data_IF_869326314531
#
_entry.id   IF_869326314531
#
_cell.length_a   1.000
_cell.length_b   1.000
_cell.length_c   1.000
_cell.angle_alpha   90.00
_cell.angle_beta   90.00
_cell.angle_gamma   90.00
#
_symmetry.space_group_name_H-M   'P 1'
#
loop_
_entity.id
_entity.type
_entity.pdbx_description
1 polymer ?
#
# COMPACT_ATOMS: atom_id res chain seq x y z
N UNK A 1 -16.21 24.24 -9.84
CA UNK A 1 -17.52 23.36 -9.96
C UNK A 1 -18.01 22.11 -9.50
N UNK A 2 -17.08 21.96 -8.74
CA UNK A 2 -17.51 20.79 -7.74
C UNK A 2 -18.82 21.07 -6.41
N UNK A 3 -18.30 22.24 -6.27
CA UNK A 3 -18.97 23.38 -4.38
C UNK A 3 -20.77 23.34 -4.73
N UNK A 4 -20.69 23.46 -6.20
CA UNK A 4 -22.41 24.08 -6.72
C UNK A 4 -23.08 23.22 -6.82
N UNK A 5 -22.76 21.80 -6.79
CA UNK A 5 -23.47 20.39 -6.80
C UNK A 5 -24.36 19.69 -6.00
N UNK A 6 -23.38 20.21 -4.66
CA UNK A 6 -23.18 19.82 -3.76
C UNK A 6 -24.53 20.28 -2.61
N UNK A 7 -24.71 21.33 -3.16
CA UNK A 7 -25.74 22.74 -2.41
C UNK A 7 -27.30 22.08 -2.24
N UNK A 8 -27.51 20.76 -2.75
CA UNK A 8 -28.67 20.20 -2.71
C UNK A 8 -28.87 18.74 -2.48
N UNK A 9 -27.15 17.87 -2.46
CA UNK A 9 -27.78 16.58 -1.52
C UNK A 9 -27.87 16.63 -0.43
N UNK A 10 -28.25 15.48 0.50
CA UNK A 10 -28.17 15.15 1.68
C UNK A 10 -26.92 14.89 2.18
N UNK A 11 -26.58 15.07 3.79
CA UNK A 11 -25.06 15.12 4.06
C UNK A 11 -24.93 13.30 3.77
N UNK A 12 -26.00 12.37 4.00
CA UNK A 12 -25.83 11.23 3.38
C UNK A 12 -25.70 10.48 1.77
N UNK A 13 -26.29 11.40 0.67
CA UNK A 13 -26.19 11.25 -0.73
C UNK A 13 -24.59 11.95 -0.72
N UNK A 14 -24.23 12.66 -0.25
CA UNK A 14 -22.86 13.52 -0.68
C UNK A 14 -21.32 12.38 0.15
N UNK A 15 -22.18 11.70 1.26
CA UNK A 15 -20.85 10.49 1.63
C UNK A 15 -20.18 9.85 0.57
N UNK A 16 -20.73 9.23 0.17
CA UNK A 16 -20.22 8.17 -1.27
C UNK A 16 -19.50 8.81 -1.95
N UNK A 17 -19.83 9.53 -2.72
CA UNK A 17 -19.04 10.16 -3.59
C UNK A 17 -17.90 10.77 -3.25
N UNK A 18 -18.02 11.22 -1.99
CA UNK A 18 -16.75 12.17 -1.40
C UNK A 18 -15.82 10.62 -0.85
N UNK A 19 -16.10 9.71 -0.69
CA UNK A 19 -15.36 8.74 -0.18
C UNK A 19 -14.53 7.88 -1.16
N UNK A 20 -14.85 8.26 -2.36
CA UNK A 20 -14.74 7.86 -4.02
C UNK A 20 -13.68 8.64 -4.09
N UNK A 21 -14.07 10.03 -4.24
CA UNK A 21 -13.21 11.18 -4.79
C UNK A 21 -11.89 11.12 -3.82
N UNK A 22 -12.23 11.21 -2.48
CA UNK A 22 -10.75 11.22 -1.84
C UNK A 22 -9.77 10.36 -1.42
N UNK A 23 -10.50 8.84 -2.13
CA UNK A 23 -9.83 8.00 -1.80
C UNK A 23 -8.69 8.04 -2.92
N UNK A 24 -9.62 8.31 -4.13
CA UNK A 24 -8.75 8.34 -5.62
C UNK A 24 -7.67 9.81 -5.55
N UNK A 25 -8.05 10.77 -4.86
CA UNK A 25 -6.81 11.42 -5.01
C UNK A 25 -6.02 11.61 -4.43
N UNK A 26 -6.26 11.05 -2.75
CA UNK A 26 -4.85 10.31 -2.15
C UNK A 26 -4.16 9.32 -2.98
N UNK A 27 -4.54 8.29 -3.87
CA UNK A 27 -3.89 7.36 -4.25
C UNK A 27 -3.24 8.25 -5.63
N UNK A 28 -3.78 9.48 -6.41
CA UNK A 28 -3.06 9.95 -7.29
C UNK A 28 -1.64 10.72 -7.15
N UNK A 29 -1.96 11.15 -5.75
CA UNK A 29 -0.88 12.03 -4.99
C UNK A 29 0.39 11.50 -4.61
N UNK A 30 -0.26 10.19 -4.08
CA UNK A 30 1.07 9.39 -3.50
C UNK A 30 1.72 8.79 -5.20
N UNK A 31 0.73 8.67 -6.17
CA UNK A 31 1.15 7.56 -7.63
C UNK A 31 2.63 8.71 -8.34
N UNK A 32 2.09 10.13 -8.46
CA UNK A 32 2.87 11.34 -8.26
C UNK A 32 4.38 11.27 -7.79
N UNK A 33 4.15 10.85 -6.37
CA UNK A 33 5.61 11.14 -5.48
C UNK A 33 6.45 10.10 -5.68
N UNK A 34 6.14 8.81 -6.46
CA UNK A 34 6.69 7.80 -6.81
C UNK A 34 6.86 7.42 -8.32
N UNK A 35 6.43 8.19 -9.15
CA UNK A 35 6.34 8.19 -10.74
C UNK A 35 8.22 8.33 -10.93
N UNK A 36 8.98 9.19 -10.50
CA UNK A 36 9.95 9.58 -10.42
C UNK A 36 11.46 8.05 -9.90
N UNK A 37 10.21 7.34 -9.16
CA UNK A 37 11.32 5.83 -9.14
C UNK A 37 11.05 4.71 -9.90
N UNK A 38 10.30 5.48 -11.09
CA UNK A 38 10.22 4.30 -11.88
C UNK A 38 8.78 3.53 -11.19
N UNK A 39 8.16 3.73 -10.24
CA UNK A 39 7.27 2.81 -9.48
C UNK A 39 5.42 3.19 -10.51
N UNK A 40 5.27 2.05 -11.22
CA UNK A 40 3.47 2.43 -11.43
C UNK A 40 2.50 2.35 -10.01
N UNK A 41 1.54 2.86 -9.69
CA UNK A 41 0.52 2.29 -9.35
C UNK A 41 0.38 0.75 -9.04
N UNK A 42 0.13 -0.01 -10.16
CA UNK A 42 0.17 -0.94 -9.42
C UNK A 42 0.85 -2.16 -8.80
N UNK A 43 2.17 -1.46 -8.83
CA UNK A 43 3.85 -1.87 -8.82
C UNK A 43 3.99 -1.35 -7.40
N UNK A 44 3.91 0.21 -6.75
CA UNK A 44 4.36 -0.01 -5.57
C UNK A 44 3.13 -0.24 -4.80
N UNK A 45 1.73 -0.35 -5.02
CA UNK A 45 0.81 -0.73 -4.38
C UNK A 45 0.99 -2.55 -3.82
N UNK A 46 1.28 -3.45 -4.99
CA UNK A 46 1.91 -4.48 -4.21
C UNK A 46 2.75 -4.51 -3.40
N UNK A 47 4.07 -3.90 -3.64
CA UNK A 47 5.06 -3.62 -2.44
C UNK A 47 4.23 -3.39 -1.79
N UNK A 48 3.97 -2.39 -1.27
CA UNK A 48 3.37 -2.07 0.18
C UNK A 48 2.34 -2.91 0.89
N UNK A 49 1.59 -3.65 0.32
CA UNK A 49 1.10 -4.54 0.60
C UNK A 49 1.52 -6.02 1.37
N UNK A 50 3.01 -6.45 0.28
CA UNK A 50 3.61 -7.56 0.96
C UNK A 50 4.59 -7.17 1.55
N UNK A 51 5.31 -5.54 1.98
CA UNK A 51 5.65 -5.12 3.04
C UNK A 51 5.24 -5.27 4.45
N UNK A 52 3.86 -5.02 4.59
CA UNK A 52 2.79 -4.53 5.51
C UNK A 52 2.19 -5.93 6.28
N UNK A 53 2.26 -7.28 5.05
CA UNK A 53 1.75 -8.75 6.07
C UNK A 53 2.50 -8.52 6.88
N UNK A 54 2.33 -9.60 7.79
CA UNK A 54 2.75 -10.25 8.94
C UNK A 54 3.17 -11.26 8.62
N UNK A 55 3.12 -11.79 7.63
CA UNK A 55 3.83 -13.02 6.65
C UNK A 55 3.75 -12.91 5.50
N UNK A 56 4.05 -14.16 4.67
CA UNK A 56 3.99 -14.01 3.28
C UNK A 56 2.33 -14.21 2.77
N UNK A 57 1.92 -13.84 1.90
CA UNK A 57 0.81 -13.84 0.80
C UNK A 57 0.85 -14.83 -0.52
N UNK A 58 0.11 -15.15 -0.20
CA UNK A 58 -0.55 -15.55 -1.64
C UNK A 58 -1.18 -15.24 -2.54
N UNK A 59 -1.24 -15.50 -4.28
CA UNK A 59 -1.71 -14.97 -4.99
C UNK A 59 -3.28 -14.32 -4.77
N UNK A 60 -3.73 -15.49 -4.33
CA UNK A 60 -5.53 -14.76 -4.22
C UNK A 60 -5.42 -13.76 -3.20
N UNK A 61 -4.76 -13.73 -1.81
CA UNK A 61 -4.60 -12.70 -1.04
C UNK A 61 -4.58 -11.02 -1.47
N UNK A 62 -3.23 -11.50 -2.20
CA UNK A 62 -2.54 -10.02 -3.25
C UNK A 62 -3.64 -9.60 -3.50
N UNK A 63 -4.53 -9.74 -4.61
CA UNK A 63 -5.82 -9.82 -5.50
C UNK A 63 -6.78 -9.25 -5.17
N UNK A 64 -7.13 -10.09 -3.43
CA UNK A 64 -8.08 -9.42 -2.69
C UNK A 64 -7.85 -8.17 -1.67
N UNK A 65 -6.63 -7.93 -1.61
CA UNK A 65 -6.13 -6.90 -0.83
C UNK A 65 -6.04 -5.33 -1.63
N UNK A 66 -6.05 -5.72 -3.20
CA UNK A 66 -5.76 -4.88 -4.45
C UNK A 66 -7.02 -4.30 -5.10
N UNK A 67 -7.74 -5.53 -4.56
CA UNK A 67 -9.30 -5.04 -5.27
C UNK A 67 -9.49 -5.04 -6.53
N UNK A 68 -8.26 -6.66 -7.30
CA UNK A 68 -8.29 -7.05 -8.87
C UNK A 68 -8.39 -8.14 -8.87
N UNK A 69 -8.89 -8.77 -9.89
CA UNK A 69 -8.91 -10.39 -10.44
C UNK A 69 -7.66 -10.79 -10.59
N UNK A 70 -8.08 -12.44 -10.57
CA UNK A 70 -6.84 -13.03 -9.95
C UNK A 70 -6.15 -13.08 -11.30
N UNK A 71 -6.40 -13.29 -12.70
CA UNK A 71 -5.71 -13.48 -14.05
C UNK A 71 -4.62 -12.16 -13.97
N UNK A 72 -5.71 -10.71 -13.75
CA UNK A 72 -4.66 -9.29 -14.12
C UNK A 72 -3.45 -9.43 -12.89
N UNK A 73 -3.27 -10.15 -11.52
CA UNK A 73 -2.72 -10.15 -10.40
C UNK A 73 -1.26 -11.13 -11.45
N UNK A 74 -1.80 -12.14 -11.93
CA UNK A 74 -0.72 -12.90 -12.51
C UNK A 74 -0.12 -12.41 -12.96
N UNK A 75 -0.39 -11.75 -14.47
CA UNK A 75 0.14 -10.76 -15.53
C UNK A 75 1.05 -9.86 -14.99
N UNK A 76 0.67 -9.49 -13.27
CA UNK A 76 1.51 -8.32 -12.98
C UNK A 76 2.10 -8.52 -12.28
N UNK A 77 2.14 -9.89 -11.30
CA UNK A 77 3.07 -11.01 -10.92
C UNK A 77 4.69 -10.88 -11.45
N UNK A 78 4.21 -11.63 -12.96
CA UNK A 78 4.82 -12.20 -13.39
C UNK A 78 5.73 -11.44 -14.07
N UNK A 79 5.56 -9.98 -14.60
CA UNK A 79 6.47 -8.17 -14.33
C UNK A 79 7.05 -8.21 -13.58
N UNK A 80 6.27 -8.00 -12.11
CA UNK A 80 7.26 -8.24 -11.00
C UNK A 80 8.49 -8.77 -10.64
N UNK A 81 8.48 -10.08 -11.04
CA UNK A 81 9.16 -11.02 -10.92
C UNK A 81 10.35 -10.84 -11.71
N UNK A 82 10.27 -10.93 -13.19
CA UNK A 82 10.98 -10.86 -14.20
C UNK A 82 11.70 -9.75 -13.56
N UNK A 83 11.42 -8.49 -13.51
CA UNK A 83 12.18 -7.25 -12.99
C UNK A 83 13.06 -7.33 -11.80
N UNK A 84 12.76 -8.30 -11.38
CA UNK A 84 13.57 -8.42 -10.01
C UNK A 84 12.70 -8.01 -8.29
N UNK A 85 11.44 -7.68 -8.22
CA UNK A 85 10.77 -7.07 -7.15
C UNK A 85 10.38 -7.88 -6.12
N UNK A 86 9.64 -8.97 -6.41
CA UNK A 86 9.11 -10.12 -6.07
C UNK A 86 10.03 -11.73 -6.36
N UNK A 87 9.51 -12.54 -5.74
CA UNK A 87 9.96 -14.07 -6.16
C UNK A 87 8.69 -14.90 -6.00
N UNK A 88 8.08 -15.63 -6.06
CA UNK A 88 7.38 -16.50 -5.82
C UNK A 88 7.81 -18.05 -6.06
N UNK A 89 7.15 -18.30 -4.76
CA UNK A 89 7.81 -19.81 -4.10
C UNK A 89 6.57 -20.70 -4.05
N UNK A 90 6.12 -21.70 -4.57
CA UNK A 90 5.16 -22.94 -3.94
C UNK A 90 5.13 -22.80 -2.17
N UNK A 91 3.84 -22.81 -1.75
CA UNK A 91 3.53 -23.21 -0.48
C UNK A 91 4.26 -24.65 -0.08
N UNK A 92 4.55 -25.13 0.86
CA UNK A 92 5.06 -26.16 1.71
C UNK A 92 3.59 -26.82 2.14
N UNK A 93 2.73 -26.14 1.98
CA UNK A 93 1.28 -26.31 3.13
C UNK A 93 0.20 -26.96 1.51
N UNK A 94 0.34 -26.38 0.64
CA UNK A 94 -0.16 -26.67 -0.61
C UNK A 94 0.71 -26.17 -2.04
N UNK A 95 1.15 -26.99 -2.75
CA UNK A 95 2.09 -26.98 -3.99
C UNK A 95 0.95 -26.13 -5.18
N UNK A 96 -0.18 -26.03 -5.08
CA UNK A 96 -1.30 -25.29 -5.85
C UNK A 96 -0.75 -23.86 -5.51
N UNK A 97 -1.04 -23.54 -4.26
CA UNK A 97 -0.59 -22.26 -4.18
C UNK A 97 0.74 -21.47 -3.88
N UNK A 98 0.92 -20.36 -4.59
CA UNK A 98 2.03 -19.77 -4.70
C UNK A 98 2.44 -18.51 -3.67
N UNK A 99 3.30 -18.77 -2.66
CA UNK A 99 3.70 -17.36 -1.91
C UNK A 99 4.16 -16.45 -2.58
N UNK A 100 3.97 -15.32 -2.60
CA UNK A 100 4.72 -14.37 -3.21
C UNK A 100 5.43 -13.40 -1.92
N UNK A 101 7.01 -13.53 -2.58
CA UNK A 101 7.82 -12.59 -1.31
C UNK A 101 8.74 -11.05 -1.97
N UNK A 102 8.73 -10.41 -1.36
CA UNK A 102 9.83 -9.07 -1.66
C UNK A 102 11.13 -9.25 -1.92
N UNK A 103 11.52 -9.69 -2.96
CA UNK A 103 12.75 -9.94 -3.61
C UNK A 103 13.73 -8.39 -3.20
N UNK A 104 14.89 -8.69 -3.27
CA UNK A 104 16.59 -7.57 -2.62
C UNK A 104 15.80 -6.39 -3.62
N UNK A 105 15.39 -5.92 -4.79
CA UNK A 105 15.23 -5.04 -5.04
C UNK A 105 13.97 -4.04 -4.50
N UNK A 106 12.98 -4.85 -3.94
CA UNK A 106 11.53 -4.02 -3.48
C UNK A 106 12.37 -3.80 -2.06
N UNK A 107 13.15 -4.62 -1.47
CA UNK A 107 13.90 -3.87 0.12
C UNK A 107 14.10 -2.81 0.21
N UNK A 108 14.74 -2.31 -1.10
CA UNK A 108 15.51 -0.98 -0.51
C UNK A 108 14.43 0.05 -1.53
N UNK A 109 13.58 -0.17 -1.92
CA UNK A 109 12.70 1.02 -2.26
C UNK A 109 11.38 0.74 -1.25
N UNK A 110 10.97 0.20 -0.33
CA UNK A 110 10.14 0.06 0.60
C UNK A 110 9.95 1.54 1.47
N UNK A 111 11.68 1.59 2.32
CA UNK A 111 11.46 2.73 3.03
C UNK A 111 11.52 3.82 2.16
N UNK A 112 11.50 4.13 1.20
CA UNK A 112 11.01 5.21 0.31
C UNK A 112 9.70 5.40 0.05
N UNK A 113 9.05 4.34 -0.24
CA UNK A 113 8.01 4.39 -0.68
C UNK A 113 6.83 4.92 0.73
N UNK A 114 7.60 4.04 1.98
CA UNK A 114 7.01 4.43 3.41
C UNK A 114 6.85 6.19 3.70
N UNK A 115 8.26 6.41 3.33
CA UNK A 115 8.60 8.14 3.84
C UNK A 115 7.57 9.16 2.79
N UNK A 116 7.45 8.36 1.53
CA UNK A 116 7.13 9.33 0.47
C UNK A 116 5.52 9.17 1.07
N UNK A 117 5.12 7.90 1.45
CA UNK A 117 3.57 7.88 1.72
C UNK A 117 3.03 8.89 3.14
N UNK A 118 4.03 8.39 4.05
CA UNK A 118 4.01 9.38 5.62
C UNK A 118 4.17 10.71 5.25
N UNK A 119 5.01 11.17 4.20
CA UNK A 119 5.07 12.81 4.63
C UNK A 119 3.78 13.50 3.19
N UNK A 120 2.86 12.78 2.13
CA UNK A 120 1.69 13.00 1.82
C UNK A 120 0.90 13.06 3.02
N UNK A 121 0.71 11.69 3.93
CA UNK A 121 -0.32 11.37 4.81
C UNK A 121 0.27 12.94 6.22
N UNK A 122 0.84 13.14 6.44
CA UNK A 122 1.32 14.59 6.98
C UNK A 122 0.61 15.85 6.16
N UNK A 123 0.99 16.31 5.64
CA UNK A 123 0.53 16.96 4.72
C UNK A 123 -0.95 17.28 4.11
N UNK A 124 -1.55 16.13 4.33
CA UNK A 124 -3.03 16.08 3.57
C UNK A 124 -4.03 16.39 5.31
N UNK A 125 -3.29 15.64 6.02
CA UNK A 125 -3.68 16.05 7.25
C UNK A 125 -3.35 16.92 8.73
N UNK A 126 -2.81 17.79 8.15
CA UNK A 126 -1.91 19.20 8.51
C UNK A 126 -3.00 20.38 9.44
N UNK A 127 -4.21 20.10 8.29
CA UNK A 127 -5.17 20.95 9.39
C UNK A 127 -6.28 20.02 9.94
N UNK A 128 -5.81 19.10 10.18
CA UNK A 128 -7.10 18.21 10.77
C UNK A 128 -6.98 17.87 12.21
N UNK A 129 -7.73 18.25 13.16
CA UNK A 129 -7.24 18.08 14.67
C UNK A 129 -7.47 16.72 14.76
N UNK A 130 -6.63 16.05 16.13
CA UNK A 130 -6.72 14.74 16.45
C UNK A 130 -7.97 14.26 16.38
N UNK A 131 -8.83 14.85 16.96
CA UNK A 131 -9.86 14.68 17.36
C UNK A 131 -11.01 14.25 16.10
N UNK A 132 -10.87 15.36 15.45
CA UNK A 132 -11.63 14.74 14.10
C UNK A 132 -11.38 13.98 13.45
N UNK A 133 -9.73 13.55 13.49
CA UNK A 133 -9.62 12.22 12.57
C UNK A 133 -10.05 11.07 12.99
N UNK A 134 -9.83 11.28 14.84
CA UNK A 134 -10.51 9.76 15.40
C UNK A 134 -11.82 10.07 15.13
N UNK A 135 -12.81 10.32 15.16
CA UNK A 135 -14.16 10.58 14.85
C UNK A 135 -14.43 9.99 13.40
N UNK A 136 -13.57 10.76 12.05
CA UNK A 136 -13.93 10.44 11.14
C UNK A 136 -13.24 8.47 10.61
N UNK A 137 -12.16 8.18 11.22
CA UNK A 137 -12.03 6.68 11.44
C UNK A 137 -12.96 5.73 11.98
N UNK A 138 -13.44 6.23 13.43
CA UNK A 138 -14.16 5.54 13.95
C UNK A 138 -16.18 5.30 13.00
N UNK A 139 -15.88 6.28 12.31
CA UNK A 139 -17.34 6.32 11.50
C UNK A 139 -17.48 5.22 10.24
N UNK A 140 -16.09 5.91 9.32
CA UNK A 140 -15.14 4.98 8.79
C UNK A 140 -15.24 3.48 8.69
N UNK A 141 -15.18 2.81 9.82
CA UNK A 141 -14.94 1.71 9.99
C UNK A 141 -16.58 1.23 10.33
N UNK A 142 -16.94 1.83 10.84
CA UNK A 142 -18.20 1.35 11.13
C UNK A 142 -19.15 1.38 10.13
N UNK A 143 -18.90 1.80 8.91
CA UNK A 143 -19.39 2.22 7.93
C UNK A 143 -18.92 0.82 6.54
N UNK A 144 -17.73 0.43 6.95
CA UNK A 144 -16.98 -0.62 6.31
C UNK A 144 -17.58 -2.45 7.08
N UNK A 145 -18.03 -2.04 8.27
CA UNK A 145 -18.03 -3.26 8.93
C UNK A 145 -19.97 -3.80 8.64
N UNK A 146 -20.26 -2.83 8.81
CA UNK A 146 -21.89 -2.95 7.91
C UNK A 146 -22.17 -3.36 6.48
N UNK A 147 -21.44 -2.88 5.94
CA UNK A 147 -21.03 -2.80 4.43
C UNK A 147 -20.45 -4.87 4.20
N UNK A 148 -19.64 -5.09 5.15
CA UNK A 148 -18.64 -6.75 5.13
C UNK A 148 -19.88 -7.74 5.56
N UNK A 149 -20.60 -6.98 6.23
CA UNK A 149 -21.67 -7.79 6.75
C UNK A 149 -22.87 -8.09 6.36
N UNK A 150 -23.55 -7.03 5.75
CA UNK A 150 -24.47 -7.22 4.67
C UNK A 150 -24.32 -7.70 3.26
N UNK A 151 -23.21 -8.07 2.81
CA UNK A 151 -22.32 -8.16 1.59
C UNK A 151 -21.89 -9.75 1.89
N UNK A 152 -22.37 -11.09 1.07
CA UNK A 152 -21.22 -12.02 0.21
C UNK A 152 -20.08 -10.99 -0.25
N UNK A 153 -20.04 -10.09 0.17
CA UNK A 153 -18.39 -9.41 0.07
C UNK A 153 -17.37 -9.85 0.42
N UNK A 154 -16.63 -10.70 -0.91
CA UNK A 154 -15.24 -11.56 -0.26
C UNK A 154 -14.65 -10.47 1.27
N UNK A 155 -14.22 -11.44 2.04
CA UNK A 155 -13.20 -11.10 3.21
C UNK A 155 -12.19 -10.21 2.52
N UNK A 156 -12.17 -9.37 1.43
CA UNK A 156 -11.12 -8.28 0.94
C UNK A 156 -11.26 -6.71 1.89
N UNK A 157 -10.75 -7.13 2.46
CA UNK A 157 -10.21 -5.24 3.03
C UNK A 157 -9.34 -5.82 4.64
N UNK A 158 -8.52 -6.57 4.44
CA UNK A 158 -7.57 -5.95 6.18
C UNK A 158 -7.04 -4.52 6.19
N UNK A 159 -7.53 -3.91 6.87
CA UNK A 159 -7.32 -2.35 7.26
C UNK A 159 -5.11 -2.59 6.52
N UNK A 160 -4.79 -1.78 5.73
CA UNK A 160 -3.79 -1.46 5.43
C UNK A 160 -3.04 -0.98 6.69
N UNK A 161 -1.88 -1.88 6.89
CA UNK A 161 -1.78 -1.50 8.26
C UNK A 161 -0.80 -0.23 8.40
N UNK A 162 -0.83 1.17 7.41
CA UNK A 162 -0.13 1.82 7.36
C UNK A 162 -1.34 3.04 8.21
N UNK A 163 -2.75 2.27 8.26
CA UNK A 163 -3.78 3.04 9.49
C UNK A 163 -3.56 2.66 10.75
N UNK A 164 -2.92 1.76 11.50
CA UNK A 164 -2.18 1.80 12.84
C UNK A 164 -1.25 2.64 13.15
N UNK A 165 -1.88 3.40 14.02
CA UNK A 165 -0.62 4.68 14.50
C UNK A 165 -0.34 4.20 15.89
N UNK A 166 0.12 3.21 16.06
CA UNK A 166 1.02 2.63 17.02
C UNK A 166 2.69 3.07 16.73
N UNK A 167 2.82 4.48 17.20
CA UNK A 167 4.26 4.54 17.25
C UNK A 167 5.77 3.72 16.89
N UNK A 168 5.20 2.71 16.97
CA UNK A 168 6.60 1.82 16.65
C UNK A 168 6.34 0.89 15.29
N UNK A 169 6.47 1.89 14.37
CA UNK A 169 7.27 0.96 13.19
C UNK A 169 8.83 0.73 13.57
N UNK A 170 8.53 -0.79 13.91
CA UNK A 170 9.74 -1.79 14.16
C UNK A 170 10.01 -2.22 12.48
N UNK A 171 11.31 -0.92 12.36
CA UNK A 171 11.69 -1.74 10.66
C UNK A 171 11.66 -3.14 10.65
N UNK A 172 10.88 -4.29 10.63
CA UNK A 172 11.28 -5.59 10.53
C UNK A 172 11.98 -5.80 9.59
N UNK A 173 12.83 -4.75 8.42
CA UNK A 173 13.85 -5.27 7.40
C UNK A 173 15.07 -4.42 8.31
N UNK A 174 16.45 -4.72 8.37
CA UNK A 174 17.65 -4.08 9.14
C UNK A 174 18.29 -3.87 7.59
N UNK A 175 17.90 -2.30 7.68
CA UNK A 175 18.69 -1.58 6.26
C UNK A 175 20.27 -2.34 6.24
N UNK A 176 20.69 -2.90 5.38
CA UNK A 176 22.09 -3.48 5.15
C UNK A 176 22.66 -1.95 4.92
N UNK A 177 23.78 -1.76 5.93
CA UNK A 177 24.84 -0.68 6.10
C UNK A 177 25.51 -0.53 5.10
N UNK A 178 25.34 0.53 3.99
CA UNK A 178 26.32 0.67 2.73
C UNK A 178 27.52 0.09 3.25
N UNK A 179 28.39 -0.87 3.03
CA UNK A 179 29.89 -0.97 3.01
C UNK A 179 30.58 0.41 2.16
N UNK A 180 31.39 0.84 3.02
CA UNK A 180 31.86 2.19 2.45
C UNK A 180 33.10 1.32 1.49
N UNK A 181 33.04 1.44 -0.08
CA UNK A 181 34.48 0.85 -0.45
C UNK A 181 35.24 1.91 -0.35
N UNK A 182 36.22 1.58 0.77
CA UNK A 182 37.30 2.31 0.68
C UNK A 182 38.19 1.63 -0.36
N UNK A 183 39.31 2.57 -0.91
CA UNK A 183 39.77 2.61 -2.27
C UNK A 183 40.70 1.88 -2.05
N UNK A 184 41.29 1.27 -2.58
CA UNK A 184 42.70 0.59 -2.74
C UNK A 184 43.60 1.78 -3.36
N UNK A 185 44.23 2.37 -2.69
CA UNK A 185 45.14 3.24 -3.00
C UNK A 185 46.24 2.40 -3.69
N UNK A 186 46.23 2.02 -4.82
CA UNK A 186 47.86 1.75 -5.95
C UNK A 186 48.92 2.67 -5.49
N UNK A 187 49.97 2.32 -4.67
CA UNK A 187 51.17 3.35 -4.86
C UNK A 187 51.94 2.74 -6.08
N UNK A 188 52.64 3.81 -7.13
CA UNK A 188 53.51 3.64 -7.89
C UNK A 188 55.15 2.92 -7.35
N UNK A 189 55.38 1.75 -7.90
CA UNK A 189 56.72 1.80 -8.60
C UNK A 189 57.64 2.40 -9.38
#
# INVERSE_FOLDING_TARGET
MLTNLMSHMSDSETLGPLLHGTARAWRLKLDERLKPMGLSQAKWRTLLHLSLAPGTLTQAEIAERLGIEEPSLVTLLHRLEREGWITRKSSPLDRRCKMVLLGRRAQYVIAEINAAADKLRHELLAAISSAELRTCIKVLARIREKAEKNGKLRKSVASPAYLSNDGQTRNRYPIPRKKALRGAARKPK
#
